data_IF_072106827652
#
_entry.id   IF_072106827652
#
_cell.length_a   1.000
_cell.length_b   1.000
_cell.length_c   1.000
_cell.angle_alpha   90.00
_cell.angle_beta   90.00
_cell.angle_gamma   90.00
#
_symmetry.space_group_name_H-M   'P 1'
#
loop_
_entity.id
_entity.type
_entity.pdbx_description
1 polymer ?
#
# COMPACT_ATOMS: atom_id res chain seq x y z
N UNK A 1 -40.88 25.97 -46.42
CA UNK A 1 -41.12 26.48 -45.08
C UNK A 1 -41.41 25.10 -44.85
N UNK A 2 -42.22 24.06 -44.66
CA UNK A 2 -43.10 23.08 -44.31
C UNK A 2 -42.03 21.83 -44.07
N UNK A 3 -40.75 21.72 -45.03
CA UNK A 3 -40.15 20.79 -44.90
C UNK A 3 -38.94 21.45 -44.06
N UNK A 4 -38.65 22.96 -43.84
CA UNK A 4 -37.72 23.21 -42.91
C UNK A 4 -38.02 23.02 -41.26
N UNK A 5 -39.81 23.40 -41.19
CA UNK A 5 -40.46 23.19 -39.80
C UNK A 5 -40.43 21.35 -39.21
N UNK A 6 -40.03 20.27 -40.44
CA UNK A 6 -40.46 18.93 -40.49
C UNK A 6 -38.50 18.09 -40.10
N UNK A 7 -37.78 19.05 -40.30
CA UNK A 7 -36.23 18.92 -40.14
C UNK A 7 -36.18 19.24 -38.75
N UNK A 8 -36.57 20.48 -38.37
CA UNK A 8 -36.43 21.07 -36.93
C UNK A 8 -37.51 20.13 -35.74
N UNK A 9 -37.98 19.54 -36.06
CA UNK A 9 -38.99 18.83 -35.37
C UNK A 9 -38.07 17.62 -34.89
N UNK A 10 -37.31 16.86 -36.16
CA UNK A 10 -36.68 15.72 -35.95
C UNK A 10 -35.01 15.66 -35.37
N UNK A 11 -35.40 17.17 -34.79
CA UNK A 11 -33.69 17.48 -34.03
C UNK A 11 -33.74 17.55 -32.43
N UNK A 12 -35.64 17.34 -32.12
CA UNK A 12 -36.12 17.03 -30.83
C UNK A 12 -36.00 16.15 -29.95
N UNK A 13 -35.86 15.00 -30.70
CA UNK A 13 -35.65 13.84 -29.82
C UNK A 13 -34.24 13.25 -29.49
N UNK A 14 -33.55 14.28 -28.69
CA UNK A 14 -32.71 14.16 -27.79
C UNK A 14 -32.98 12.60 -27.36
N UNK A 15 -31.72 11.95 -27.34
CA UNK A 15 -31.51 10.80 -26.93
C UNK A 15 -31.82 11.34 -24.92
N UNK A 16 -32.77 10.67 -24.60
CA UNK A 16 -33.35 10.51 -23.15
C UNK A 16 -31.79 9.53 -22.78
N UNK A 17 -30.69 9.99 -22.01
CA UNK A 17 -29.96 9.08 -21.75
C UNK A 17 -30.69 8.66 -20.50
N UNK A 18 -31.28 7.49 -20.78
CA UNK A 18 -31.97 6.10 -19.10
C UNK A 18 -30.25 6.29 -18.50
N UNK A 19 -30.59 7.08 -17.51
CA UNK A 19 -29.40 6.61 -16.57
C UNK A 19 -29.77 5.04 -16.60
N UNK A 20 -29.05 4.00 -16.85
CA UNK A 20 -29.17 2.50 -16.96
C UNK A 20 -28.41 2.03 -15.00
N UNK A 21 -29.18 3.07 -14.40
CA UNK A 21 -29.05 3.08 -13.16
C UNK A 21 -30.12 2.46 -12.01
N UNK A 22 -31.29 2.66 -12.43
CA UNK A 22 -32.33 2.66 -11.73
C UNK A 22 -32.99 1.30 -11.80
N UNK A 23 -32.47 0.45 -12.86
CA UNK A 23 -32.90 -0.81 -13.30
C UNK A 23 -32.05 -2.08 -12.58
N UNK A 24 -30.65 -1.53 -11.99
CA UNK A 24 -29.85 -2.53 -11.43
C UNK A 24 -30.11 -2.59 -10.10
N UNK A 25 -30.57 -4.09 -9.64
CA UNK A 25 -30.59 -4.53 -8.42
C UNK A 25 -29.18 -4.04 -7.87
N UNK A 26 -29.50 -2.96 -6.46
CA UNK A 26 -28.27 -2.77 -5.45
C UNK A 26 -28.47 -3.15 -3.75
N UNK A 27 -27.95 -4.26 -3.49
CA UNK A 27 -28.20 -3.77 -1.89
C UNK A 27 -26.80 -2.51 -1.57
N UNK A 28 -27.62 -2.07 -0.21
CA UNK A 28 -27.05 -1.15 0.47
C UNK A 28 -26.20 -1.79 1.55
N UNK A 29 -24.70 -1.53 1.62
CA UNK A 29 -23.82 -1.99 2.80
C UNK A 29 -23.33 -0.72 3.13
N UNK A 30 -23.36 -0.90 4.90
CA UNK A 30 -22.95 0.09 5.49
C UNK A 30 -21.73 -0.72 6.16
N UNK A 31 -20.62 -0.18 6.39
CA UNK A 31 -19.32 -0.77 6.73
C UNK A 31 -18.76 0.33 7.34
N UNK A 32 -18.47 -0.18 8.77
CA UNK A 32 -18.07 0.05 9.77
C UNK A 32 -16.49 -0.09 10.09
N UNK A 33 -15.81 -0.07 10.19
CA UNK A 33 -14.31 -0.04 10.23
C UNK A 33 -13.69 0.46 12.26
N UNK A 34 -12.95 -0.80 12.22
CA UNK A 34 -12.89 -0.73 13.60
C UNK A 34 -11.15 -0.27 13.57
N UNK A 35 -10.50 0.39 14.63
CA UNK A 35 -8.80 0.68 14.71
C UNK A 35 -9.00 0.63 15.63
N UNK A 36 -9.14 -0.56 16.52
CA UNK A 36 -8.80 -0.50 18.37
C UNK A 36 -7.18 -1.54 17.61
N UNK A 37 -6.59 -0.98 18.57
CA UNK A 37 -4.71 -1.17 18.03
C UNK A 37 -3.97 -0.49 17.33
N UNK A 38 -4.42 0.66 16.96
CA UNK A 38 -3.69 1.30 16.05
C UNK A 38 -3.10 2.93 17.09
N UNK A 39 -2.00 2.87 16.98
CA UNK A 39 -1.30 3.77 18.29
C UNK A 39 -0.66 4.96 17.46
N UNK A 40 -0.55 5.03 15.46
CA UNK A 40 -0.35 6.08 15.18
C UNK A 40 -1.72 7.17 14.80
N UNK A 41 -1.61 8.34 14.67
CA UNK A 41 -2.02 8.57 13.71
C UNK A 41 -3.45 7.87 12.84
N UNK A 42 -4.68 8.17 13.26
CA UNK A 42 -5.10 7.48 12.28
C UNK A 42 -5.60 8.14 10.94
N UNK A 43 -5.45 7.40 9.42
CA UNK A 43 -6.12 7.88 8.24
C UNK A 43 -6.88 8.92 7.93
N UNK A 44 -7.16 9.95 6.88
CA UNK A 44 -7.84 10.28 6.69
C UNK A 44 -9.49 9.56 6.36
N UNK A 45 -8.67 8.37 6.03
CA UNK A 45 -9.98 7.66 5.12
C UNK A 45 -9.37 6.29 4.37
N UNK A 46 -10.44 5.47 4.13
CA UNK A 46 -9.80 4.55 3.37
C UNK A 46 -10.55 4.02 1.89
N UNK A 47 -9.93 3.32 1.06
CA UNK A 47 -10.72 3.10 -0.29
C UNK A 47 -10.96 1.78 -0.30
N UNK A 48 -12.27 1.43 -0.85
CA UNK A 48 -12.72 0.41 -0.30
C UNK A 48 -13.00 -0.25 -1.99
N UNK A 49 -12.72 -1.48 -2.51
CA UNK A 49 -13.15 -1.70 -4.03
C UNK A 49 -13.60 -2.93 -3.93
N UNK A 50 -14.45 -3.40 -4.36
CA UNK A 50 -15.06 -4.77 -4.71
C UNK A 50 -14.92 -5.10 -5.77
N UNK A 51 -14.09 -6.34 -6.44
CA UNK A 51 -13.69 -6.92 -7.20
C UNK A 51 -15.27 -7.98 -7.80
N UNK A 52 -15.43 -8.22 -8.85
CA UNK A 52 -16.44 -9.15 -9.09
C UNK A 52 -15.76 -10.65 -9.25
N UNK A 53 -15.99 -11.35 -8.82
CA UNK A 53 -15.64 -12.70 -8.93
C UNK A 53 -15.93 -13.91 -9.80
N UNK A 54 -17.09 -13.18 -10.69
CA UNK A 54 -17.71 -14.16 -11.63
C UNK A 54 -18.82 -13.66 -12.27
N UNK A 55 -19.04 -13.54 -13.49
CA UNK A 55 -19.94 -13.17 -14.49
C UNK A 55 -19.22 -11.61 -15.14
N UNK A 56 -20.00 -11.03 -15.81
CA UNK A 56 -20.11 -8.99 -16.07
C UNK A 56 -20.04 -8.77 -14.81
N UNK A 57 -19.77 -8.81 -13.41
CA UNK A 57 -20.16 -7.79 -12.58
C UNK A 57 -19.10 -6.36 -12.97
N UNK A 58 -19.71 -5.45 -12.47
CA UNK A 58 -18.80 -3.80 -12.73
C UNK A 58 -17.77 -4.02 -11.17
N UNK A 59 -17.06 -3.62 -11.36
CA UNK A 59 -15.67 -3.26 -9.75
C UNK A 59 -17.15 -2.31 -9.23
N UNK A 60 -16.91 -2.05 -7.84
CA UNK A 60 -17.42 -1.18 -7.25
C UNK A 60 -16.42 -0.32 -6.03
N UNK A 61 -16.29 0.51 -6.45
CA UNK A 61 -14.88 1.78 -5.92
C UNK A 61 -15.39 2.69 -5.29
N UNK A 62 -14.71 3.18 -4.02
CA UNK A 62 -15.42 3.96 -3.19
C UNK A 62 -14.06 4.59 -2.06
N UNK A 63 -14.07 5.80 -2.10
CA UNK A 63 -13.65 6.46 -0.74
C UNK A 63 -14.61 6.58 0.40
N UNK A 64 -14.57 6.18 1.56
CA UNK A 64 -14.58 6.41 2.64
C UNK A 64 -14.02 6.72 3.62
N UNK A 65 -15.08 7.70 4.77
CA UNK A 65 -14.20 7.99 6.10
C UNK A 65 -13.43 6.78 6.69
N UNK A 66 -12.49 7.54 7.81
CA UNK A 66 -11.70 6.40 8.74
C UNK A 66 -13.21 5.66 9.68
N UNK A 67 -13.89 6.21 9.61
CA UNK A 67 -14.99 5.14 10.58
C UNK A 67 -15.87 4.63 9.34
N UNK A 68 -15.63 4.59 8.19
CA UNK A 68 -16.69 3.87 7.23
C UNK A 68 -17.33 4.55 6.15
N UNK A 69 -18.77 4.24 6.56
CA UNK A 69 -19.92 4.63 5.77
C UNK A 69 -20.66 3.79 4.88
N UNK A 70 -22.02 4.09 3.99
CA UNK A 70 -22.61 3.48 3.17
C UNK A 70 -22.45 3.30 1.90
N UNK A 71 -22.14 2.43 1.14
CA UNK A 71 -22.31 2.20 -0.14
C UNK A 71 -23.11 1.27 -0.87
N UNK A 72 -23.63 1.42 -1.86
CA UNK A 72 -24.47 0.34 -3.07
C UNK A 72 -23.40 -0.43 -3.66
N UNK A 73 -23.56 -1.70 -3.44
CA UNK A 73 -23.09 -2.95 -3.89
C UNK A 73 -23.81 -3.78 -5.05
N UNK A 74 -24.08 -3.76 -5.99
CA UNK A 74 -24.80 -5.11 -6.63
C UNK A 74 -24.79 -6.16 -6.29
N UNK A 75 -25.63 -7.42 -6.33
CA UNK A 75 -25.66 -8.82 -5.58
C UNK A 75 -25.13 -9.62 -6.63
N UNK A 76 -24.27 -10.33 -5.84
CA UNK A 76 -22.98 -10.96 -6.43
C UNK A 76 -21.81 -11.51 -5.81
N UNK A 77 -20.83 -11.84 -6.08
CA UNK A 77 -19.56 -12.41 -4.97
C UNK A 77 -18.48 -11.60 -5.08
N UNK A 78 -18.04 -11.38 -4.78
CA UNK A 78 -16.78 -10.25 -4.63
C UNK A 78 -15.68 -10.46 -3.92
N UNK A 79 -14.22 -10.09 -4.71
CA UNK A 79 -13.01 -10.18 -4.06
C UNK A 79 -12.93 -8.85 -3.31
N UNK A 80 -12.71 -8.58 -2.29
CA UNK A 80 -12.59 -7.51 -1.84
C UNK A 80 -11.18 -6.54 -0.88
N UNK A 81 -10.98 -5.79 -1.31
CA UNK A 81 -9.43 -4.88 -0.52
C UNK A 81 -10.21 -3.26 -0.21
N UNK A 82 -9.75 -3.37 1.19
CA UNK A 82 -9.52 -1.44 1.78
C UNK A 82 -8.59 -1.59 2.06
N UNK A 83 -8.23 -0.02 2.06
CA UNK A 83 -6.60 0.59 2.35
C UNK A 83 -6.76 1.91 2.73
N UNK A 84 -6.16 2.51 3.52
CA UNK A 84 -5.86 4.01 3.86
C UNK A 84 -5.70 4.93 2.19
N UNK A 85 -6.31 5.72 1.82
CA UNK A 85 -5.43 6.74 1.36
C UNK A 85 -4.63 7.58 1.73
N UNK A 86 -3.94 8.77 0.96
CA UNK A 86 -3.35 9.77 1.50
C UNK A 86 -1.83 9.84 2.11
N UNK A 87 -1.40 8.94 1.97
CA UNK A 87 -0.25 8.17 2.26
C UNK A 87 1.10 8.96 1.26
N UNK A 88 2.32 9.15 1.93
CA UNK A 88 3.19 10.50 1.34
C UNK A 88 4.11 9.77 0.17
N UNK A 89 4.88 8.16 1.04
CA UNK A 89 5.43 7.67 0.19
C UNK A 89 4.98 6.45 -0.68
N UNK A 90 3.93 6.09 -0.43
CA UNK A 90 3.01 5.02 -1.05
C UNK A 90 2.42 4.57 -1.76
N UNK A 91 2.56 4.04 -3.48
CA UNK A 91 1.60 4.42 -4.37
C UNK A 91 0.81 3.14 -4.71
N UNK A 92 -0.03 3.33 -5.33
CA UNK A 92 -0.49 1.99 -5.63
C UNK A 92 -0.76 1.75 -7.00
N UNK A 93 -0.55 0.59 -7.66
CA UNK A 93 -0.80 0.22 -8.98
C UNK A 93 -1.09 -1.01 -9.19
N UNK A 94 -1.63 -1.48 -10.33
CA UNK A 94 -2.34 -2.97 -10.75
C UNK A 94 -3.87 -2.80 -9.92
N UNK A 95 -4.67 -1.51 -9.80
CA UNK A 95 -5.76 -1.95 -9.30
C UNK A 95 -7.40 -1.82 -10.21
N UNK A 96 -6.82 -2.47 -11.40
CA UNK A 96 -7.98 -3.13 -12.38
C UNK A 96 -8.32 -4.46 -11.99
N UNK A 97 -7.36 -5.38 -10.89
CA UNK A 97 -7.30 -6.84 -10.36
C UNK A 97 -7.07 -6.75 -9.21
N UNK A 98 -7.73 -7.24 -8.59
CA UNK A 98 -7.96 -7.90 -6.98
C UNK A 98 -6.55 -8.67 -6.95
N UNK A 99 -6.19 -9.45 -8.01
CA UNK A 99 -4.71 -10.37 -8.01
C UNK A 99 -3.62 -9.31 -8.47
N UNK A 100 -3.02 -8.31 -8.88
CA UNK A 100 -2.40 -7.30 -9.57
C UNK A 100 -2.37 -5.96 -8.54
N UNK A 101 -3.30 -5.56 -7.81
CA UNK A 101 -3.49 -4.37 -7.21
C UNK A 101 -2.35 -4.51 -5.71
N UNK A 102 -1.54 -3.15 -5.94
CA UNK A 102 -0.35 -3.71 -5.03
C UNK A 102 0.16 -2.10 -4.39
N UNK A 103 0.77 -2.19 -3.14
CA UNK A 103 1.24 -1.04 -2.89
C UNK A 103 3.17 -1.44 -2.91
N UNK A 104 3.44 0.06 -3.10
CA UNK A 104 5.09 0.17 -3.52
C UNK A 104 5.13 1.52 -3.13
N UNK A 105 6.44 1.78 -3.29
CA UNK A 105 7.01 3.09 -2.86
C UNK A 105 8.23 3.63 -3.89
N UNK A 106 8.43 4.87 -4.15
CA UNK A 106 9.15 5.49 -5.24
C UNK A 106 10.41 5.40 -4.75
N UNK A 107 11.19 5.75 -6.42
CA UNK A 107 12.70 5.96 -6.39
C UNK A 107 13.00 7.15 -5.50
N UNK A 108 14.33 6.55 -4.75
CA UNK A 108 15.09 7.74 -4.07
C UNK A 108 16.04 8.61 -4.80
N UNK A 109 15.38 8.90 -6.20
CA UNK A 109 15.90 10.00 -7.20
C UNK A 109 16.15 11.42 -6.80
N UNK A 110 17.10 12.03 -6.71
CA UNK A 110 17.39 13.50 -6.42
C UNK A 110 17.72 13.63 -5.01
N UNK A 111 18.01 12.61 -4.42
CA UNK A 111 18.90 13.10 -2.92
C UNK A 111 20.53 13.38 -2.81
N UNK A 112 20.88 13.48 -4.66
CA UNK A 112 22.14 14.43 -5.03
C UNK A 112 23.57 13.37 -4.43
N UNK A 113 22.59 12.11 -3.44
CA UNK A 113 24.03 10.84 -2.94
C UNK A 113 23.98 9.69 -3.83
N UNK A 114 25.37 9.70 -3.89
CA UNK A 114 25.73 8.39 -4.79
C UNK A 114 25.49 7.18 -4.61
N UNK A 115 24.95 6.50 -5.64
CA UNK A 115 24.01 5.10 -5.04
C UNK A 115 22.48 5.16 -4.50
N UNK A 116 22.34 6.14 -4.21
CA UNK A 116 20.79 6.29 -3.90
C UNK A 116 19.48 5.80 -5.01
N UNK A 117 20.16 6.31 -6.23
CA UNK A 117 18.98 6.66 -7.22
C UNK A 117 18.78 5.31 -7.29
N UNK A 118 19.13 3.89 -6.93
CA UNK A 118 18.59 2.21 -7.13
C UNK A 118 17.65 2.11 -5.52
N UNK A 119 17.43 3.16 -4.98
CA UNK A 119 17.03 2.45 -3.80
C UNK A 119 15.90 3.49 -3.64
N UNK A 120 14.70 2.63 -3.09
CA UNK A 120 13.20 2.93 -3.08
C UNK A 120 13.26 3.86 -1.15
N UNK A 121 11.97 4.78 -1.19
CA UNK A 121 11.85 4.87 0.06
C UNK A 121 11.32 4.10 1.42
N UNK A 122 11.71 4.05 2.51
CA UNK A 122 10.67 3.63 3.44
C UNK A 122 9.11 3.94 3.63
N UNK A 123 8.30 2.58 2.92
CA UNK A 123 6.59 3.14 3.23
C UNK A 123 6.23 3.92 4.31
N UNK A 124 5.37 4.75 4.23
CA UNK A 124 4.65 5.38 5.39
C UNK A 124 3.19 4.26 6.38
N UNK A 125 2.54 4.38 6.93
CA UNK A 125 1.56 3.20 7.28
C UNK A 125 0.66 3.38 6.81
N UNK A 126 0.57 1.61 6.29
CA UNK A 126 -0.25 1.04 5.44
C UNK A 126 -1.53 0.26 6.19
N UNK A 127 -2.70 0.37 6.27
CA UNK A 127 -3.42 -0.30 7.19
C UNK A 127 -4.51 -1.23 6.01
N UNK A 128 -4.68 -2.63 5.49
CA UNK A 128 -5.18 -3.15 4.66
C UNK A 128 -6.40 -3.94 5.16
N UNK A 129 -7.33 -4.14 4.62
CA UNK A 129 -7.86 -5.71 4.70
C UNK A 129 -8.06 -6.47 2.99
N UNK A 130 -8.44 -7.61 3.59
CA UNK A 130 -8.57 -8.01 2.22
C UNK A 130 -9.46 -9.41 2.50
N UNK A 131 -10.74 -9.57 1.35
CA UNK A 131 -11.17 -10.43 1.52
C UNK A 131 -11.34 -11.64 0.18
N UNK A 132 -11.20 -12.74 -0.20
CA UNK A 132 -11.19 -13.47 -0.85
C UNK A 132 -12.16 -13.43 -1.60
N UNK A 133 -13.51 -13.96 -0.80
CA UNK A 133 -14.77 -14.07 -1.39
C UNK A 133 -15.71 -13.15 0.06
N UNK A 134 -16.49 -12.50 -0.50
CA UNK A 134 -17.65 -11.60 -0.12
C UNK A 134 -18.89 -11.86 -1.22
N UNK A 135 -19.94 -12.71 -0.74
CA UNK A 135 -21.28 -12.71 -1.11
C UNK A 135 -22.03 -11.42 -0.99
N UNK A 136 -22.83 -11.07 -1.91
CA UNK A 136 -23.58 -9.61 -1.24
C UNK A 136 -25.19 -10.45 -2.20
N UNK A 137 -25.76 -10.45 -1.20
CA UNK A 137 -26.99 -10.88 -1.31
C UNK A 137 -28.60 -9.77 -1.99
N UNK A 138 -29.34 -9.95 -2.76
CA UNK A 138 -30.11 -9.04 -3.17
C UNK A 138 -31.23 -8.43 -2.06
N UNK A 139 -31.34 -7.69 -1.39
CA UNK A 139 -32.01 -7.45 -0.34
C UNK A 139 -32.56 -5.80 -0.08
N UNK A 140 -33.46 -5.57 0.54
CA UNK A 140 -33.83 -4.48 0.49
C UNK A 140 -33.70 -4.18 1.86
N UNK A 141 -32.52 -4.73 3.01
CA UNK A 141 -32.40 -4.70 4.04
C UNK A 141 -30.49 -4.36 4.01
N UNK A 142 -30.09 -3.44 4.92
CA UNK A 142 -28.91 -2.88 4.64
C UNK A 142 -28.19 -4.07 4.89
N UNK A 143 -26.79 -4.44 4.08
CA UNK A 143 -25.72 -5.60 5.40
C UNK A 143 -25.14 -4.42 5.77
N UNK A 144 -24.69 -5.26 7.13
CA UNK A 144 -23.76 -4.51 8.04
C UNK A 144 -22.40 -5.45 8.07
N UNK A 145 -21.71 -4.46 7.97
CA UNK A 145 -19.91 -4.75 7.28
C UNK A 145 -18.90 -4.96 8.76
N UNK A 146 -18.81 -5.01 9.66
CA UNK A 146 -17.86 -4.58 10.93
C UNK A 146 -15.79 -4.88 10.05
N UNK A 147 -15.28 -4.59 9.94
CA UNK A 147 -14.27 -4.97 9.67
C UNK A 147 -12.72 -3.85 10.36
N UNK A 148 -12.01 -4.86 10.32
CA UNK A 148 -10.81 -4.35 11.00
C UNK A 148 -9.61 -4.76 9.99
N UNK A 149 -8.89 -3.21 9.76
CA UNK A 149 -7.66 -3.60 8.86
C UNK A 149 -6.64 -3.56 10.05
N UNK A 150 -5.72 -4.54 9.24
CA UNK A 150 -4.32 -4.47 9.73
C UNK A 150 -3.11 -3.96 9.29
N UNK A 151 -2.25 -3.44 10.00
CA UNK A 151 -1.01 -2.91 9.72
C UNK A 151 0.05 -3.91 8.71
N UNK A 152 0.13 -3.39 7.32
CA UNK A 152 0.97 -4.06 6.75
C UNK A 152 2.59 -3.80 6.81
N UNK A 153 2.88 -2.61 7.31
CA UNK A 153 4.46 -1.90 7.07
C UNK A 153 4.37 -2.58 8.88
N UNK A 154 5.79 -2.41 8.82
CA UNK A 154 6.09 -2.91 10.09
C UNK A 154 7.91 -2.05 10.73
N UNK A 155 7.78 -1.28 11.90
CA UNK A 155 8.85 -0.10 11.86
C UNK A 155 10.02 -1.05 12.48
N UNK A 156 11.32 -0.37 11.92
CA UNK A 156 12.04 -1.01 12.43
C UNK A 156 13.58 -0.18 13.48
N UNK A 157 13.97 -0.11 14.02
CA UNK A 157 15.12 0.37 14.42
C UNK A 157 16.18 -0.01 15.36
N UNK A 158 17.95 0.97 14.65
CA UNK A 158 18.69 0.35 15.66
C UNK A 158 19.77 1.56 16.20
N UNK A 159 20.51 1.28 17.00
CA UNK A 159 22.04 2.02 17.14
C UNK A 159 23.23 1.19 17.13
N UNK A 160 23.93 1.79 16.34
CA UNK A 160 25.25 1.61 16.13
C UNK A 160 26.55 2.51 16.68
N UNK A 161 27.14 1.47 18.07
CA UNK A 161 28.08 2.16 17.90
C UNK A 161 29.31 2.08 17.13
N UNK A 162 29.99 3.81 16.71
CA UNK A 162 30.84 3.49 15.98
C UNK A 162 31.96 4.82 16.63
N UNK A 163 33.25 4.92 16.19
CA UNK A 163 34.25 5.95 16.55
C UNK A 163 34.53 6.76 15.42
N UNK A 164 35.20 7.93 15.82
CA UNK A 164 35.83 8.92 14.51
C UNK A 164 34.56 9.41 13.60
N UNK A 165 33.11 9.70 14.19
CA UNK A 165 32.07 10.30 13.19
C UNK A 165 32.34 11.75 13.57
N UNK A 166 33.10 12.38 13.97
CA UNK A 166 33.41 13.83 14.41
C UNK A 166 34.28 14.00 12.46
N UNK A 167 35.02 12.84 12.22
CA UNK A 167 35.31 13.13 10.75
C UNK A 167 34.22 12.99 9.29
N UNK A 168 32.98 12.33 10.25
CA UNK A 168 32.18 11.70 9.19
C UNK A 168 30.52 13.09 8.80
N UNK A 169 30.54 13.58 7.74
CA UNK A 169 29.86 14.38 7.25
C UNK A 169 28.11 14.34 7.20
N UNK A 170 27.93 13.10 6.94
CA UNK A 170 26.84 12.36 6.72
C UNK A 170 26.78 10.93 6.40
N UNK A 171 25.81 10.42 7.19
CA UNK A 171 26.13 8.93 7.16
C UNK A 171 24.32 8.52 6.43
N UNK A 172 24.70 7.77 5.23
CA UNK A 172 23.36 7.19 4.35
C UNK A 172 23.17 5.64 4.53
N UNK A 173 21.97 5.38 5.00
CA UNK A 173 21.60 3.82 5.29
C UNK A 173 20.38 3.26 4.54
N UNK A 174 21.01 1.98 4.25
CA UNK A 174 19.85 1.25 3.56
C UNK A 174 19.96 0.06 3.86
N UNK A 175 19.07 -0.84 3.36
CA UNK A 175 18.36 -1.97 3.63
C UNK A 175 18.18 -2.88 2.72
N UNK A 176 18.68 -4.27 2.56
CA UNK A 176 18.45 -4.95 1.70
C UNK A 176 17.64 -6.50 2.15
N UNK A 177 16.53 -7.31 1.34
CA UNK A 177 16.13 -7.84 1.56
C UNK A 177 15.11 -8.29 2.17
N UNK A 178 14.35 -7.18 2.41
CA UNK A 178 12.85 -6.62 3.05
C UNK A 178 12.19 -6.28 1.62
N UNK A 179 10.57 -6.36 1.95
CA UNK A 179 9.44 -6.28 0.93
C UNK A 179 9.79 -4.60 0.28
N UNK A 180 10.10 -4.83 -0.71
CA UNK A 180 9.72 -2.92 -0.82
C UNK A 180 8.57 -2.95 -1.66
N UNK A 181 7.57 -3.69 -1.67
CA UNK A 181 5.98 -3.79 -2.00
C UNK A 181 5.34 -4.51 -1.60
N UNK A 182 4.28 -4.61 -1.64
CA UNK A 182 3.12 -5.13 -0.66
C UNK A 182 1.27 -5.95 -1.68
N UNK A 183 1.41 -7.06 -1.94
CA UNK A 183 -0.09 -8.00 -2.76
C UNK A 183 -0.97 -7.07 -2.11
N UNK A 184 -1.48 -6.10 -2.01
CA UNK A 184 -2.85 -5.95 -1.31
C UNK A 184 -3.91 -7.37 -1.23
N UNK A 185 -4.07 -7.36 -2.44
CA UNK A 185 -4.99 -8.59 -3.06
C UNK A 185 -4.30 -10.03 -2.19
N UNK A 186 -3.47 -10.35 -2.36
CA UNK A 186 -2.98 -11.15 -1.77
C UNK A 186 -2.50 -11.46 -0.09
N UNK A 187 -2.32 -10.28 0.25
CA UNK A 187 -2.29 -10.12 2.01
C UNK A 187 -0.30 -10.25 2.05
N UNK A 188 0.39 -10.01 1.08
CA UNK A 188 1.49 -10.46 1.45
C UNK A 188 2.78 -9.44 0.50
N UNK A 189 3.89 -9.09 1.20
CA UNK A 189 4.94 -8.61 1.00
C UNK A 189 5.95 -9.54 -0.15
N UNK A 190 5.91 -8.69 -0.90
CA UNK A 190 7.27 -8.95 -2.23
C UNK A 190 8.44 -8.64 -2.37
N UNK A 191 9.72 -8.87 -2.14
CA UNK A 191 10.83 -8.39 -2.35
C UNK A 191 11.26 -8.51 -3.47
N UNK A 192 11.54 -7.09 -3.90
CA UNK A 192 12.27 -6.81 -5.17
C UNK A 192 13.44 -6.48 -4.52
N UNK A 193 14.34 -6.64 -5.54
CA UNK A 193 15.94 -6.33 -5.19
C UNK A 193 16.51 -5.34 -5.29
N UNK A 194 15.72 -4.15 -4.44
CA UNK A 194 16.05 -2.81 -4.55
C UNK A 194 15.92 -2.51 -2.82
N UNK A 195 17.12 -1.92 -2.50
CA UNK A 195 17.44 -1.59 -1.34
C UNK A 195 16.49 -0.69 -0.93
N UNK A 196 15.65 -0.75 0.93
CA UNK A 196 14.91 0.59 1.17
C UNK A 196 16.00 1.62 1.63
N UNK A 197 15.64 2.82 1.26
CA UNK A 197 16.91 4.07 1.68
C UNK A 197 15.80 4.18 3.59
N UNK A 198 16.72 5.17 4.48
CA UNK A 198 16.44 5.53 5.34
C UNK A 198 17.60 6.51 5.44
N UNK A 199 17.17 7.44 6.21
CA UNK A 199 17.59 8.75 7.18
C UNK A 199 18.53 8.20 8.58
N UNK A 200 19.48 8.41 8.74
CA UNK A 200 20.39 7.69 9.38
C UNK A 200 21.28 9.43 10.45
N UNK A 201 20.36 9.11 12.07
CA UNK A 201 21.12 10.65 12.77
C UNK A 201 22.45 10.00 13.25
N UNK A 202 23.30 10.76 13.22
CA UNK A 202 24.96 10.90 13.71
C UNK A 202 25.11 11.62 15.29
N UNK A 203 25.19 10.60 15.87
CA UNK A 203 25.55 11.29 17.36
C UNK A 203 26.96 11.21 17.70
N UNK A 204 27.71 11.70 18.61
CA UNK A 204 29.92 11.97 18.97
C UNK A 204 29.95 10.48 18.74
N UNK A 205 29.08 9.25 19.36
CA UNK A 205 30.08 8.03 19.41
C UNK A 205 28.75 7.21 18.80
N UNK A 206 27.61 7.70 18.28
CA UNK A 206 27.17 5.90 17.95
C UNK A 206 26.37 6.82 16.36
N UNK A 207 25.20 6.10 15.47
CA UNK A 207 24.23 6.29 14.50
C UNK A 207 23.23 5.46 15.15
N UNK A 208 22.06 6.20 14.85
CA UNK A 208 20.77 5.94 15.18
C UNK A 208 19.21 5.78 13.91
N UNK A 209 18.96 5.41 13.78
CA UNK A 209 18.05 4.97 12.26
C UNK A 209 16.50 4.36 12.81
N UNK A 210 15.71 4.94 12.31
CA UNK A 210 14.03 4.50 12.14
C UNK A 210 14.04 4.53 11.01
N UNK A 211 13.52 3.08 10.45
CA UNK A 211 12.83 2.95 9.43
C UNK A 211 11.75 1.94 9.10
N UNK A 212 10.77 1.95 8.00
CA UNK A 212 9.71 0.91 7.69
C UNK A 212 9.88 0.12 6.44
N UNK A 213 9.30 -0.97 6.49
CA UNK A 213 9.36 -2.13 5.17
C UNK A 213 8.05 -2.35 5.29
N UNK A 214 7.62 -3.22 4.18
CA UNK A 214 6.46 -4.25 4.15
C UNK A 214 6.42 -5.34 4.85
N UNK A 215 5.50 -5.79 5.33
CA UNK A 215 5.60 -7.32 6.03
C UNK A 215 5.51 -8.34 4.97
N UNK A 216 6.64 -9.01 5.62
CA UNK A 216 6.99 -10.46 4.58
C UNK A 216 5.68 -11.36 5.19
N UNK A 217 5.46 -12.43 4.39
CA UNK A 217 4.94 -13.45 5.10
C UNK A 217 5.96 -14.80 6.23
N UNK A 218 7.14 -14.81 5.66
CA UNK A 218 7.52 -15.44 6.79
C UNK A 218 8.36 -13.84 7.34
N UNK A 219 8.23 -14.63 8.92
CA UNK A 219 8.93 -14.19 10.16
C UNK A 219 10.54 -15.03 9.99
N UNK A 220 10.90 -13.46 9.10
CA UNK A 220 12.63 -14.11 8.83
C UNK A 220 13.28 -14.03 10.37
N UNK A 221 13.92 -15.10 11.01
CA UNK A 221 14.21 -14.78 12.46
C UNK A 221 15.73 -13.99 12.11
N UNK A 222 16.14 -12.93 12.58
CA UNK A 222 17.51 -12.49 12.47
C UNK A 222 18.23 -13.23 13.04
N UNK A 223 19.19 -13.87 12.57
CA UNK A 223 20.83 -14.33 12.99
C UNK A 223 21.33 -13.17 13.86
N UNK A 224 21.33 -13.64 15.40
CA UNK A 224 21.43 -12.69 16.43
C UNK A 224 23.12 -12.88 16.85
N UNK A 225 24.19 -13.32 15.83
CA UNK A 225 25.45 -13.89 15.89
C UNK A 225 26.02 -13.41 14.96
N UNK A 226 26.86 -12.06 15.00
CA UNK A 226 27.97 -11.48 13.84
C UNK A 226 29.08 -13.47 14.04
N UNK A 227 29.18 -14.02 13.75
CA UNK A 227 30.18 -15.05 13.62
C UNK A 227 31.40 -14.68 12.42
N UNK A 228 32.70 -14.51 12.74
CA UNK A 228 33.51 -14.26 11.81
C UNK A 228 33.79 -15.59 11.35
N UNK A 229 33.65 -15.67 9.91
CA UNK A 229 34.43 -16.65 9.08
C UNK A 229 33.20 -18.25 9.93
N UNK A 230 32.76 -18.79 9.11
CA UNK A 230 32.69 -20.28 7.95
C UNK A 230 31.87 -19.97 6.76
N UNK A 231 32.00 -20.44 5.78
CA UNK A 231 31.36 -20.22 4.19
C UNK A 231 30.37 -21.88 4.34
N UNK A 232 28.75 -21.66 5.00
CA UNK A 232 28.32 -22.20 4.41
C UNK A 232 27.22 -21.84 3.23
N UNK A 233 27.42 -22.55 2.23
CA UNK A 233 26.46 -22.49 0.28
C UNK A 233 24.93 -22.43 1.39
N UNK A 234 24.46 -21.59 2.13
CA UNK A 234 23.45 -21.52 2.25
C UNK A 234 22.70 -20.30 1.03
N UNK A 235 21.35 -20.26 0.50
CA UNK A 235 21.37 -19.69 -0.91
C UNK A 235 21.11 -18.12 -0.32
N UNK A 236 21.88 -17.19 -1.15
CA UNK A 236 21.99 -15.84 -0.49
C UNK A 236 21.05 -14.89 -0.91
N UNK A 237 19.55 -15.50 -1.20
CA UNK A 237 18.37 -14.70 -1.04
C UNK A 237 17.58 -14.14 0.12
N UNK A 238 18.25 -14.91 1.29
CA UNK A 238 17.00 -14.34 2.16
C UNK A 238 17.95 -13.88 3.48
N UNK A 239 19.10 -13.23 2.93
CA UNK A 239 19.94 -12.40 4.04
C UNK A 239 19.12 -10.90 4.23
N UNK A 240 19.17 -10.61 5.22
CA UNK A 240 18.66 -8.97 5.41
C UNK A 240 20.06 -8.54 5.46
N UNK A 241 20.25 -7.46 5.17
CA UNK A 241 21.62 -6.71 4.20
C UNK A 241 21.48 -5.17 4.95
N UNK A 242 22.15 -4.84 6.33
CA UNK A 242 22.25 -3.42 6.59
C UNK A 242 23.49 -2.52 6.08
N UNK A 243 23.12 -2.00 5.28
CA UNK A 243 24.46 -0.92 4.73
C UNK A 243 24.24 0.33 5.93
N UNK A 244 25.03 1.01 6.00
CA UNK A 244 26.16 2.01 6.27
C UNK A 244 26.90 2.95 5.38
N UNK A 245 27.11 3.63 4.68
CA UNK A 245 27.88 4.59 3.91
C UNK A 245 28.09 5.46 4.71
N UNK A 246 29.27 6.42 5.21
CA UNK A 246 30.06 7.00 5.79
C UNK A 246 30.21 8.01 5.12
N UNK A 247 30.09 9.65 4.82
CA UNK A 247 30.49 10.45 3.32
C UNK A 247 31.56 11.60 4.87
N UNK A 248 33.03 11.73 4.44
CA UNK A 248 34.11 12.18 5.60
C UNK A 248 33.26 13.54 4.81
N UNK A 249 33.85 14.34 5.76
CA UNK A 249 34.00 15.76 5.51
C UNK A 249 35.45 16.33 4.59
N UNK A 250 35.51 16.75 3.46
CA UNK A 250 36.15 17.52 2.72
C UNK A 250 36.75 18.59 3.38
N UNK A 251 37.59 18.59 3.97
CA UNK A 251 38.73 19.39 4.72
C UNK A 251 39.40 20.49 3.50
#
# INVERSE_FOLDING_TARGET
ILLVLLSSLLMLTGCSRRELLDDYPVSGVDIKLDWNGVTDKLPEGVRVIFYPKYGDGRKVDKYLSVRGGEMKVPPGRYSVVVYNYNTESIRIRGEESYETIEAYTGNCNGLGIEGTEKMVWSPDSLYVLNIDELKIEKSEEVLRLDWKLESVVKKYSFVVEARGLEYVATVVGSIDGLSDCYCIGKGRGVCSSQPIYFEVRKGDNKVTASFTAFKQVKEMTMPTRMSTSERETSSEKDAIILILKFIKTDN
#
